data_IF_823102430356
#
_entry.id   IF_823102430356
#
_cell.length_a   1.000
_cell.length_b   1.000
_cell.length_c   1.000
_cell.angle_alpha   90.00
_cell.angle_beta   90.00
_cell.angle_gamma   90.00
#
_symmetry.space_group_name_H-M   'P 1'
#
loop_
_entity.id
_entity.type
_entity.pdbx_description
1 polymer ?
#
# COMPACT_ATOMS: atom_id res chain seq x y z
N UNK A 1 -5.32 -22.06 21.28
CA UNK A 1 -4.06 -21.65 20.37
C UNK A 1 -3.72 -20.22 20.67
N UNK A 2 -2.10 -20.00 20.93
CA UNK A 2 -1.81 -18.52 21.04
C UNK A 2 -2.13 -18.26 19.25
N UNK A 3 -2.66 -16.78 19.54
CA UNK A 3 -2.97 -15.92 18.07
C UNK A 3 -1.47 -15.52 17.92
N UNK A 4 -1.33 -16.26 16.73
CA UNK A 4 -0.57 -16.28 15.50
C UNK A 4 -0.19 -15.01 14.79
N UNK A 5 0.84 -14.57 14.46
CA UNK A 5 1.23 -12.81 13.97
C UNK A 5 0.70 -12.76 12.78
N UNK A 6 0.51 -13.88 11.76
CA UNK A 6 0.24 -14.07 10.73
C UNK A 6 -1.91 -14.26 10.58
N UNK A 7 -2.05 -14.86 11.62
CA UNK A 7 -4.10 -14.86 11.74
C UNK A 7 -3.93 -12.87 11.88
N UNK A 8 -3.29 -11.77 12.65
CA UNK A 8 -3.33 -11.08 13.28
C UNK A 8 -3.08 -9.78 12.03
N UNK A 9 -2.02 -10.11 11.04
CA UNK A 9 -1.88 -9.45 10.10
C UNK A 9 -2.94 -9.63 9.14
N UNK A 10 -3.48 -11.08 8.44
CA UNK A 10 -4.06 -11.02 7.73
C UNK A 10 -5.66 -10.53 8.36
N UNK A 11 -6.10 -10.64 9.57
CA UNK A 11 -7.57 -9.77 9.85
C UNK A 11 -7.49 -8.28 9.69
N UNK A 12 -6.11 -7.69 10.55
CA UNK A 12 -5.88 -5.99 10.60
C UNK A 12 -5.56 -5.56 9.55
N UNK A 13 -4.64 -6.29 8.64
CA UNK A 13 -4.35 -5.87 6.93
C UNK A 13 -5.52 -6.00 6.26
N UNK A 14 -6.60 -6.86 6.27
CA UNK A 14 -7.71 -7.01 5.37
C UNK A 14 -8.41 -5.67 5.96
N UNK A 15 -9.36 -5.71 6.75
CA UNK A 15 -9.64 -4.77 7.69
C UNK A 15 -9.43 -3.66 7.03
N UNK A 16 -8.03 -3.21 7.78
CA UNK A 16 -7.89 -1.70 7.22
C UNK A 16 -7.60 -1.40 5.26
N UNK A 17 -7.31 -2.54 4.88
CA UNK A 17 -7.34 -1.99 3.34
C UNK A 17 -8.82 -1.97 3.02
N UNK A 18 -9.56 -2.92 3.23
CA UNK A 18 -11.39 -2.85 2.63
C UNK A 18 -11.63 -1.28 3.34
N UNK A 19 -11.59 -1.19 4.88
CA UNK A 19 -11.98 0.34 5.20
C UNK A 19 -11.03 1.99 4.44
N UNK A 20 -9.44 1.12 4.00
CA UNK A 20 -9.18 2.47 2.89
C UNK A 20 -10.01 2.66 1.02
N UNK A 21 -10.38 0.87 1.15
CA UNK A 21 -11.21 0.97 -0.24
C UNK A 21 -12.50 1.26 -0.21
N UNK A 22 -13.35 1.48 0.90
CA UNK A 22 -14.44 2.17 1.04
C UNK A 22 -14.43 3.48 1.38
N UNK A 23 -13.32 4.00 2.00
CA UNK A 23 -13.39 5.58 2.48
C UNK A 23 -12.88 6.49 1.05
N UNK A 24 -11.71 5.46 -0.02
CA UNK A 24 -11.51 6.04 -1.38
C UNK A 24 -12.86 6.23 -2.15
N UNK A 25 -13.49 4.95 -2.20
CA UNK A 25 -15.17 5.19 -2.69
C UNK A 25 -16.07 6.39 -2.43
N UNK A 26 -15.31 7.01 -1.26
CA UNK A 26 -16.88 8.13 -0.26
C UNK A 26 -16.52 9.45 -1.09
N UNK A 27 -17.68 10.06 -1.84
CA UNK A 27 -17.83 11.10 -2.55
C UNK A 27 -17.77 10.84 -4.22
N UNK A 28 -17.74 9.06 -4.36
CA UNK A 28 -18.24 8.42 -5.97
C UNK A 28 -19.55 8.34 -5.82
N UNK A 29 -20.40 8.21 -7.24
CA UNK A 29 -21.49 7.36 -7.37
C UNK A 29 -21.22 6.21 -7.26
N UNK A 30 -20.60 5.06 -6.65
CA UNK A 30 -21.10 4.05 -7.00
C UNK A 30 -22.10 3.59 -5.76
N UNK A 31 -22.50 2.25 -6.67
CA UNK A 31 -23.48 1.17 -5.65
C UNK A 31 -22.74 1.06 -5.02
N UNK A 32 -23.84 0.04 -3.95
CA UNK A 32 -22.88 -0.97 -3.05
C UNK A 32 -21.99 -2.01 -3.70
N UNK A 33 -22.56 -2.79 -4.97
CA UNK A 33 -21.65 -3.39 -5.45
C UNK A 33 -20.13 -3.15 -6.10
N UNK A 34 -20.36 -1.71 -6.30
CA UNK A 34 -19.17 -1.06 -6.83
C UNK A 34 -18.09 -0.86 -5.56
N UNK A 35 -18.35 -0.27 -4.37
CA UNK A 35 -18.25 0.03 -2.98
C UNK A 35 -17.31 -1.36 -2.34
N UNK A 36 -18.32 -2.71 -2.91
CA UNK A 36 -17.55 -3.85 -2.38
C UNK A 36 -16.49 -4.18 -3.53
N UNK A 37 -16.71 -4.07 -4.46
CA UNK A 37 -15.45 -4.35 -5.40
C UNK A 37 -13.91 -3.67 -5.21
N UNK A 38 -14.28 -2.35 -4.64
CA UNK A 38 -13.19 -1.42 -4.36
C UNK A 38 -12.79 -2.23 -3.11
N UNK A 39 -13.27 -2.27 -2.11
CA UNK A 39 -13.39 -2.82 -0.89
C UNK A 39 -12.24 -3.68 -1.04
N UNK A 40 -12.89 -4.87 -1.96
CA UNK A 40 -12.55 -6.48 -1.82
C UNK A 40 -10.72 -6.36 -2.76
N UNK A 41 -10.47 -5.65 -3.96
CA UNK A 41 -9.58 -5.45 -4.77
C UNK A 41 -8.36 -4.56 -4.15
N UNK A 42 -8.75 -3.55 -3.08
CA UNK A 42 -7.48 -3.38 -2.33
C UNK A 42 -7.30 -4.37 -1.08
N UNK A 43 -8.75 -4.66 -0.54
CA UNK A 43 -7.67 -6.00 0.65
C UNK A 43 -7.32 -6.95 0.15
N UNK A 44 -7.72 -7.80 -0.81
CA UNK A 44 -6.85 -9.16 -1.32
C UNK A 44 -6.22 -8.96 -2.70
N UNK A 45 -6.23 -7.67 -3.36
CA UNK A 45 -5.16 -7.46 -4.47
C UNK A 45 -3.60 -7.18 -4.76
N UNK A 46 -3.17 -7.17 -3.30
CA UNK A 46 -2.10 -7.61 -3.18
C UNK A 46 -1.55 -9.38 -2.89
N UNK A 47 -2.68 -9.99 -1.96
CA UNK A 47 -2.85 -11.37 -1.72
C UNK A 47 -2.72 -12.33 -3.07
N UNK A 48 -3.33 -11.95 -3.24
CA UNK A 48 -3.45 -12.47 -5.06
C UNK A 48 -2.62 -12.26 -5.74
N UNK A 49 -1.92 -10.96 -6.23
CA UNK A 49 -0.69 -10.68 -6.96
C UNK A 49 0.83 -11.65 -5.89
N UNK A 50 0.40 -12.00 -4.81
CA UNK A 50 1.62 -12.65 -4.53
C UNK A 50 1.57 -14.19 -4.40
N UNK A 51 -0.05 -14.92 -4.10
CA UNK A 51 -0.25 -16.27 -4.73
C UNK A 51 -0.10 -16.58 -6.15
N UNK A 52 -0.15 -15.49 -6.98
CA UNK A 52 -0.41 -16.16 -8.29
C UNK A 52 1.46 -16.21 -9.02
N UNK A 53 2.42 -15.43 -8.58
CA UNK A 53 3.52 -15.08 -8.35
C UNK A 53 4.31 -16.37 -7.99
N UNK A 54 3.61 -16.80 -6.39
CA UNK A 54 4.14 -17.96 -5.55
C UNK A 54 3.41 -19.40 -6.18
N UNK A 55 2.85 -19.54 -7.29
CA UNK A 55 2.21 -20.68 -7.72
C UNK A 55 0.70 -21.19 -6.74
N UNK A 56 0.29 -20.57 -5.96
CA UNK A 56 -0.17 -21.42 -5.08
C UNK A 56 -1.73 -21.85 -5.50
N UNK A 57 -1.86 -23.29 -4.90
CA UNK A 57 -2.86 -24.10 -5.35
C UNK A 57 -4.30 -23.39 -5.32
N UNK A 58 -4.49 -22.40 -4.41
CA UNK A 58 -5.69 -21.52 -4.28
C UNK A 58 -5.54 -20.49 -3.18
N UNK A 59 -5.98 -19.38 -4.02
CA UNK A 59 -5.47 -17.98 -3.41
C UNK A 59 -6.49 -17.68 -2.17
N UNK A 60 -5.73 -17.04 -1.12
CA UNK A 60 -5.66 -16.55 -0.26
C UNK A 60 -7.77 -16.36 0.51
N UNK A 61 -7.86 -15.67 -0.46
CA UNK A 61 -9.10 -15.43 0.14
C UNK A 61 -10.43 -16.91 -0.08
N UNK A 62 -9.92 -17.50 -1.38
CA UNK A 62 -10.87 -18.55 -1.29
C UNK A 62 -10.82 -19.52 0.27
N UNK A 63 -9.53 -19.44 0.76
CA UNK A 63 -9.62 -20.54 1.65
C UNK A 63 -10.26 -20.24 2.85
N UNK A 64 -9.90 -18.78 3.37
CA UNK A 64 -10.64 -18.01 4.06
C UNK A 64 -12.01 -16.68 4.17
N UNK A 65 -12.83 -17.50 3.54
CA UNK A 65 -14.54 -16.81 3.15
C UNK A 65 -14.68 -15.75 4.14
N UNK A 66 -14.97 -16.22 5.45
CA UNK A 66 -14.63 -15.00 6.28
C UNK A 66 -14.08 -13.99 6.71
N UNK A 67 -12.97 -13.97 5.43
CA UNK A 67 -12.98 -12.36 5.55
C UNK A 67 -13.60 -11.93 4.48
N UNK A 68 -13.59 -12.19 3.00
CA UNK A 68 -14.46 -12.36 1.85
C UNK A 68 -16.14 -11.99 2.69
N UNK A 69 -16.76 -12.61 3.65
CA UNK A 69 -18.53 -12.12 4.37
C UNK A 69 -17.88 -10.86 5.24
N UNK A 70 -16.88 -10.53 5.92
CA UNK A 70 -16.08 -9.34 6.75
C UNK A 70 -16.48 -7.98 5.91
N UNK A 71 -15.64 -8.59 4.56
CA UNK A 71 -15.73 -7.13 3.30
C UNK A 71 -17.30 -7.07 2.71
N UNK A 72 -17.59 -8.11 2.62
CA UNK A 72 -19.04 -7.62 1.97
C UNK A 72 -20.30 -6.75 3.34
N UNK A 73 -19.86 -7.83 4.41
CA UNK A 73 -20.73 -6.73 5.33
C UNK A 73 -20.19 -5.48 5.54
N UNK A 74 -18.86 -5.32 5.71
CA UNK A 74 -18.21 -3.54 5.54
C UNK A 74 -19.03 -2.70 4.59
N UNK A 75 -18.96 -3.28 3.40
CA UNK A 75 -19.25 -2.95 1.89
C UNK A 75 -20.81 -2.24 1.88
N UNK A 76 -21.83 -2.96 2.71
CA UNK A 76 -22.93 -2.88 2.37
C UNK A 76 -23.20 -2.27 3.67
N UNK A 77 -22.95 -2.27 4.93
CA UNK A 77 -23.63 -0.69 5.75
C UNK A 77 -22.58 0.44 5.53
N UNK A 78 -21.24 0.41 4.88
CA UNK A 78 -20.39 1.63 4.70
C UNK A 78 -21.16 2.50 3.96
N UNK A 79 -22.10 2.84 3.12
CA UNK A 79 -22.63 3.57 2.47
C UNK A 79 -23.83 4.81 3.64
N UNK A 80 -24.76 3.89 4.62
CA UNK A 80 -24.92 4.12 5.63
C UNK A 80 -24.39 5.06 6.96
N UNK A 81 -22.73 4.25 7.21
CA UNK A 81 -21.94 5.00 7.78
C UNK A 81 -21.24 6.07 7.22
N UNK A 82 -20.88 6.16 6.71
CA UNK A 82 -19.78 7.15 5.65
C UNK A 82 -21.60 8.43 5.39
N UNK A 83 -23.01 8.24 5.16
CA UNK A 83 -23.89 9.14 4.92
C UNK A 83 -23.80 10.36 6.56
N UNK A 84 -24.21 8.82 6.98
CA UNK A 84 -23.85 9.37 8.51
C UNK A 84 -23.30 10.48 9.48
N UNK A 85 -21.74 10.08 8.69
CA UNK A 85 -21.08 10.52 9.14
C UNK A 85 -20.09 11.09 8.50
N UNK A 86 -20.23 11.70 7.71
CA UNK A 86 -19.43 12.14 6.03
C UNK A 86 -18.80 13.91 6.20
N UNK A 87 -19.08 14.19 7.42
CA UNK A 87 -18.36 15.47 7.82
C UNK A 87 -17.49 15.53 8.68
N UNK A 88 -17.30 14.31 9.27
CA UNK A 88 -16.01 14.16 11.07
C UNK A 88 -15.58 12.90 10.17
N UNK A 89 -15.59 12.32 9.08
CA UNK A 89 -14.37 11.34 8.56
C UNK A 89 -13.34 11.98 7.73
N UNK A 90 -11.83 11.99 8.78
CA UNK A 90 -11.21 12.90 8.52
C UNK A 90 -10.12 11.97 7.11
N UNK A 91 -9.32 12.64 6.63
CA UNK A 91 -8.81 11.88 5.42
C UNK A 91 -7.12 11.45 5.83
N UNK A 92 -6.68 11.79 6.91
CA UNK A 92 -5.84 11.03 7.62
C UNK A 92 -6.62 9.26 7.88
N UNK A 93 -7.50 9.32 7.91
CA UNK A 93 -7.90 7.89 8.63
C UNK A 93 -7.71 7.21 7.41
N UNK A 94 -8.00 7.61 6.08
CA UNK A 94 -7.59 7.17 4.67
C UNK A 94 -6.24 6.58 4.78
N UNK A 95 -5.04 7.43 4.98
CA UNK A 95 -4.22 7.09 5.55
C UNK A 95 -3.17 6.32 6.12
N UNK A 96 -4.17 6.37 8.08
CA UNK A 96 -3.96 5.28 8.54
C UNK A 96 -4.27 3.70 8.20
N UNK A 97 -5.27 3.45 7.31
CA UNK A 97 -5.77 2.64 6.89
C UNK A 97 -4.74 1.84 6.14
N UNK A 98 -4.60 2.52 5.11
CA UNK A 98 -4.00 2.35 4.32
C UNK A 98 -2.12 1.92 4.49
N UNK A 99 -1.62 2.93 5.28
CA UNK A 99 -0.27 2.59 5.93
C UNK A 99 -0.30 1.17 7.01
N UNK A 100 -1.44 0.63 7.34
CA UNK A 100 -1.40 -0.43 8.61
C UNK A 100 -1.66 -1.57 7.37
N UNK A 101 -2.41 -1.12 6.63
CA UNK A 101 -2.19 -2.82 5.06
C UNK A 101 -0.92 -2.91 4.54
N UNK A 102 -0.07 -1.41 4.04
CA UNK A 102 0.83 -1.59 3.92
C UNK A 102 2.04 -2.22 4.60
N UNK A 103 1.69 -1.99 5.97
CA UNK A 103 3.03 -2.82 7.28
C UNK A 103 2.65 -3.74 7.09
N UNK A 104 1.32 -4.17 7.61
CA UNK A 104 1.20 -6.24 7.34
C UNK A 104 1.32 -6.55 6.25
N UNK A 105 1.15 -6.20 5.54
CA UNK A 105 0.94 -7.48 3.79
C UNK A 105 2.81 -7.21 3.43
N UNK A 106 3.32 -5.89 3.35
CA UNK A 106 4.69 -5.83 3.07
C UNK A 106 5.38 -6.96 4.06
N UNK A 107 5.26 -6.84 5.28
CA UNK A 107 6.18 -7.59 5.95
C UNK A 107 5.68 -9.56 5.90
N UNK A 108 4.14 -9.67 5.71
CA UNK A 108 3.77 -10.81 5.98
C UNK A 108 3.90 -11.39 4.63
N UNK A 109 3.89 -10.47 3.54
CA UNK A 109 4.17 -11.18 2.11
C UNK A 109 5.60 -11.45 2.26
N UNK A 110 6.91 -10.91 3.03
CA UNK A 110 7.86 -11.28 2.61
C UNK A 110 8.13 -12.62 3.13
N UNK A 111 7.96 -12.78 4.73
CA UNK A 111 7.85 -13.88 5.55
C UNK A 111 7.45 -15.23 4.93
N UNK A 112 6.41 -14.78 4.13
CA UNK A 112 5.54 -16.01 3.26
C UNK A 112 6.80 -16.59 1.98
N UNK A 113 7.23 -15.70 1.56
CA UNK A 113 7.75 -15.90 0.49
C UNK A 113 9.11 -16.28 0.55
N UNK A 114 9.73 -15.66 1.97
CA UNK A 114 10.95 -16.54 2.33
C UNK A 114 10.84 -17.89 2.41
N UNK A 115 9.76 -18.29 2.98
CA UNK A 115 9.20 -19.53 3.57
C UNK A 115 9.17 -20.60 2.89
N UNK A 116 8.40 -19.98 1.49
CA UNK A 116 8.31 -21.12 0.18
C UNK A 116 9.88 -20.78 -0.43
N UNK A 117 11.10 -20.47 0.14
CA UNK A 117 12.24 -20.61 -0.80
C UNK A 117 12.60 -19.49 -1.51
N UNK A 118 12.10 -18.45 -1.76
CA UNK A 118 12.17 -17.58 -2.57
C UNK A 118 13.55 -16.74 -2.08
N UNK A 119 14.45 -16.63 -3.39
CA UNK A 119 15.81 -15.30 -2.77
C UNK A 119 15.59 -14.52 -2.24
N UNK A 120 16.50 -13.71 -1.20
CA UNK A 120 16.10 -12.70 -0.37
C UNK A 120 15.54 -11.62 -0.99
N UNK A 121 16.19 -11.11 -1.51
CA UNK A 121 15.93 -9.78 -2.32
C UNK A 121 14.50 -10.21 -3.37
N UNK A 122 13.80 -11.14 -4.01
CA UNK A 122 12.88 -11.18 -5.02
C UNK A 122 11.93 -11.67 -3.67
N UNK A 123 11.92 -12.27 -2.55
CA UNK A 123 11.11 -12.25 -1.68
C UNK A 123 10.84 -10.56 -0.73
N UNK A 124 11.66 -9.80 -0.55
CA UNK A 124 11.40 -8.60 -0.31
C UNK A 124 10.38 -8.00 -1.36
N UNK A 125 10.89 -7.66 -2.79
CA UNK A 125 10.33 -7.38 -3.55
C UNK A 125 9.03 -7.85 -3.49
N UNK A 126 8.81 -8.87 -3.85
CA UNK A 126 7.19 -9.65 -3.49
C UNK A 126 6.23 -9.50 -2.68
N UNK A 127 6.83 -9.31 -1.01
CA UNK A 127 6.41 -8.47 -0.01
C UNK A 127 5.66 -7.28 -0.12
N UNK A 128 7.10 -6.15 -0.92
CA UNK A 128 6.62 -4.80 -0.79
C UNK A 128 5.14 -5.15 -2.34
N UNK A 129 5.43 -5.81 -3.03
CA UNK A 129 4.24 -5.68 -3.97
C UNK A 129 2.71 -6.35 -3.77
N UNK A 130 3.09 -7.41 -2.32
CA UNK A 130 1.64 -7.58 -1.65
C UNK A 130 0.98 -6.38 -1.03
N UNK A 131 1.94 -5.88 -0.47
CA UNK A 131 1.63 -4.16 0.15
C UNK A 131 1.43 -3.10 -0.91
N UNK A 132 1.67 -3.48 -1.80
CA UNK A 132 1.06 -1.91 -2.24
C UNK A 132 0.53 -2.30 -3.16
N UNK A 133 0.14 -3.37 -3.86
CA UNK A 133 -0.90 -3.92 -5.06
C UNK A 133 -2.42 -3.86 -4.88
N UNK A 134 -2.84 -3.87 -3.96
CA UNK A 134 -3.91 -3.30 -3.43
C UNK A 134 -4.70 -2.17 -3.52
N UNK A 135 -3.41 -1.03 -3.52
CA UNK A 135 -3.95 0.25 -3.27
C UNK A 135 -3.83 0.76 -4.48
N UNK A 136 -3.03 -0.12 -5.37
CA UNK A 136 -2.46 0.48 -6.82
C UNK A 136 -3.71 0.16 -7.56
N UNK A 137 -4.30 -0.95 -7.56
CA UNK A 137 -5.49 -1.61 -8.40
C UNK A 137 -6.72 -0.57 -7.76
N UNK A 138 -7.15 -0.49 -6.41
CA UNK A 138 -7.70 0.89 -6.05
C UNK A 138 -7.88 2.01 -6.51
N UNK A 139 -6.36 2.72 -7.14
CA UNK A 139 -6.28 3.95 -7.54
C UNK A 139 -6.30 4.13 -9.09
N UNK A 140 -6.14 2.90 -9.47
CA UNK A 140 -6.18 2.72 -11.39
C UNK A 140 -7.99 2.62 -11.06
N UNK A 141 -8.69 2.02 -10.61
CA UNK A 141 -9.81 1.56 -10.73
C UNK A 141 -10.97 2.92 -10.38
N UNK A 142 -10.32 3.82 -9.61
CA UNK A 142 -10.73 5.43 -9.64
C UNK A 142 -10.34 6.45 -10.59
N UNK A 143 -9.63 6.08 -11.06
CA UNK A 143 -8.92 6.78 -12.15
C UNK A 143 -8.15 7.58 -11.91
N UNK A 144 -7.35 7.02 -11.08
CA UNK A 144 -6.52 8.23 -10.09
C UNK A 144 -4.85 7.73 -10.52
N UNK A 145 -3.51 8.78 -10.76
CA UNK A 145 -2.20 7.73 -10.40
C UNK A 145 -2.37 7.19 -9.28
N UNK A 146 -1.91 6.21 -9.13
CA UNK A 146 -1.50 5.53 -7.97
C UNK A 146 -0.44 6.30 -7.06
N UNK A 147 -0.83 6.24 -5.33
CA UNK A 147 -0.50 6.46 -4.52
C UNK A 147 1.23 6.32 -4.50
N UNK A 148 1.61 5.05 -4.38
CA UNK A 148 2.87 4.44 -4.99
C UNK A 148 3.73 5.55 -6.13
N UNK A 149 3.28 6.10 -7.25
CA UNK A 149 3.85 6.52 -8.51
C UNK A 149 3.53 8.10 -8.01
N UNK A 150 2.91 8.55 -7.22
CA UNK A 150 2.32 10.27 -7.60
C UNK A 150 2.79 10.87 -5.74
N UNK A 151 2.78 9.63 -4.90
CA UNK A 151 3.13 10.78 -3.77
C UNK A 151 4.45 10.75 -3.49
N UNK A 152 4.49 11.96 -3.33
CA UNK A 152 6.29 12.37 -2.59
C UNK A 152 6.87 11.40 -1.54
N UNK A 153 6.06 11.11 -0.87
CA UNK A 153 6.39 10.31 0.71
C UNK A 153 6.51 9.15 0.65
N UNK A 154 7.40 8.72 1.16
CA UNK A 154 8.19 7.15 1.29
C UNK A 154 6.73 6.33 1.41
N UNK A 155 6.31 5.76 0.34
CA UNK A 155 5.44 4.72 0.36
C UNK A 155 5.90 3.32 0.39
N UNK A 156 6.41 3.00 -1.22
CA UNK A 156 6.91 1.96 -1.45
C UNK A 156 8.33 1.64 -0.58
N UNK A 157 8.78 2.76 -0.72
CA UNK A 157 10.22 2.54 -0.38
C UNK A 157 10.70 2.76 1.46
N UNK A 158 9.36 3.18 2.44
CA UNK A 158 9.32 2.46 3.25
C UNK A 158 8.95 0.71 3.63
N UNK A 159 8.04 0.55 2.56
CA UNK A 159 8.00 -1.24 2.35
C UNK A 159 9.63 -1.81 2.13
N UNK A 160 9.59 -1.42 1.34
CA UNK A 160 10.67 -2.08 1.28
C UNK A 160 12.14 -2.14 2.06
N UNK A 161 12.29 -1.16 2.70
CA UNK A 161 13.43 -1.12 4.08
C UNK A 161 12.95 -1.89 5.13
N UNK A 162 11.83 -1.63 5.42
CA UNK A 162 11.25 -2.70 6.47
C UNK A 162 11.12 -3.83 5.92
N UNK A 163 10.96 -4.53 5.00
CA UNK A 163 10.92 -5.59 4.71
C UNK A 163 12.01 -6.34 4.55
N UNK A 164 13.56 -5.39 3.95
CA UNK A 164 15.29 -5.70 4.08
C UNK A 164 15.38 -5.76 5.11
N UNK A 165 14.79 -4.68 6.37
CA UNK A 165 15.07 -5.45 7.82
C UNK A 165 14.58 -6.76 8.72
N UNK A 166 13.39 -6.85 7.96
CA UNK A 166 12.93 -8.04 8.36
C UNK A 166 14.22 -9.46 7.73
N UNK A 167 13.83 -9.27 6.61
CA UNK A 167 15.35 -10.31 5.61
C UNK A 167 16.38 -10.34 6.68
N UNK A 168 16.84 -8.97 7.16
CA UNK A 168 18.16 -9.27 8.03
C UNK A 168 17.91 -10.22 9.25
N UNK A 169 17.09 -9.45 10.39
CA UNK A 169 16.28 -9.96 11.59
C UNK A 169 16.16 -11.40 11.35
N UNK A 170 15.95 -11.99 9.82
CA UNK A 170 15.83 -13.18 9.87
C UNK A 170 16.62 -13.91 9.71
N UNK A 171 17.64 -13.43 9.19
CA UNK A 171 19.13 -14.11 8.21
C UNK A 171 20.00 -13.99 9.76
N UNK A 172 19.99 -13.18 10.97
CA UNK A 172 20.39 -13.27 11.99
C UNK A 172 20.04 -13.76 13.55
N UNK A 173 18.72 -14.93 12.84
CA UNK A 173 18.45 -15.72 13.94
C UNK A 173 17.84 -15.35 15.48
N UNK A 174 16.74 -14.05 14.82
CA UNK A 174 16.20 -12.74 15.83
C UNK A 174 14.65 -13.77 16.11
N UNK A 175 14.24 -13.96 16.84
CA UNK A 175 12.77 -14.18 16.98
C UNK A 175 11.52 -13.74 15.75
N UNK A 176 11.25 -14.20 15.03
CA UNK A 176 10.27 -13.94 14.41
C UNK A 176 9.22 -13.35 14.30
N UNK A 177 8.81 -13.83 16.01
CA UNK A 177 7.12 -13.11 16.21
C UNK A 177 8.08 -11.57 15.93
N UNK A 178 8.84 -11.14 17.35
CA UNK A 178 9.50 -10.13 17.34
C UNK A 178 9.90 -9.25 15.67
N UNK A 179 10.55 -9.89 15.38
CA UNK A 179 10.60 -9.23 13.99
C UNK A 179 9.85 -8.88 13.06
N UNK A 180 8.50 -9.75 12.90
CA UNK A 180 7.31 -9.39 11.71
C UNK A 180 6.73 -8.19 12.69
N UNK A 181 6.74 -8.34 13.83
CA UNK A 181 5.82 -6.86 14.51
C UNK A 181 6.80 -6.19 14.36
N UNK A 182 7.80 -5.63 15.11
CA UNK A 182 8.64 -4.56 14.93
C UNK A 182 8.85 -3.81 13.65
N UNK A 183 9.13 -5.10 12.28
CA UNK A 183 9.07 -3.82 11.17
C UNK A 183 7.65 -3.93 10.45
N UNK A 184 6.91 -4.32 11.00
CA UNK A 184 5.55 -3.89 10.48
C UNK A 184 5.12 -2.48 11.54
N UNK A 185 5.59 -2.50 12.67
CA UNK A 185 4.96 -0.96 13.22
C UNK A 185 5.92 -0.18 12.53
N UNK A 186 7.24 -0.85 12.34
CA UNK A 186 8.48 0.22 11.42
C UNK A 186 7.97 0.95 10.56
N UNK A 187 7.51 0.11 9.62
CA UNK A 187 7.03 0.45 8.04
C UNK A 187 5.27 1.52 8.71
N UNK A 188 4.58 0.99 9.47
CA UNK A 188 3.64 1.69 9.75
C UNK A 188 3.97 3.49 10.33
N UNK A 189 4.93 2.97 11.62
CA UNK A 189 5.43 4.47 11.71
C UNK A 189 5.83 5.81 11.25
N UNK A 190 7.49 5.13 10.20
CA UNK A 190 8.10 5.98 9.33
C UNK A 190 6.68 6.30 8.06
N UNK A 191 5.94 5.86 7.14
CA UNK A 191 5.01 6.10 6.93
C UNK A 191 4.05 7.14 7.17
N UNK A 192 3.54 7.34 8.64
CA UNK A 192 2.94 7.98 9.12
C UNK A 192 3.50 9.36 9.70
N UNK A 193 4.53 9.26 10.22
CA UNK A 193 5.81 10.40 10.23
C UNK A 193 6.36 10.84 9.28
N UNK A 194 6.34 10.50 8.12
CA UNK A 194 6.73 10.87 7.30
C UNK A 194 5.65 12.21 6.10
N UNK A 195 4.31 11.30 6.67
CA UNK A 195 2.84 11.74 6.47
C UNK A 195 3.03 13.37 7.37
N UNK A 196 3.13 13.03 8.61
CA UNK A 196 2.50 14.14 9.86
C UNK A 196 3.95 15.28 9.59
N UNK A 197 4.87 15.09 8.86
CA UNK A 197 6.16 16.11 8.65
C UNK A 197 5.83 16.39 7.83
N UNK A 198 5.29 15.82 6.50
CA UNK A 198 5.49 16.60 5.19
C UNK A 198 6.69 16.00 4.59
N UNK A 199 7.87 14.93 5.32
CA UNK A 199 8.75 14.64 4.40
C UNK A 199 9.02 14.03 3.26
N UNK A 200 9.04 14.89 2.38
CA UNK A 200 9.78 14.42 0.88
C UNK A 200 10.71 14.00 0.95
N UNK A 201 10.92 12.57 0.65
CA UNK A 201 12.53 11.47 0.62
C UNK A 201 13.38 12.36 -0.93
N UNK A 202 12.87 12.47 -1.66
CA UNK A 202 13.35 13.20 -2.65
C UNK A 202 13.04 14.37 -2.94
N UNK A 203 13.74 15.83 -2.71
CA UNK A 203 13.91 17.19 -3.67
C UNK A 203 13.86 16.82 -4.97
N UNK A 204 12.77 16.21 -5.56
CA UNK A 204 12.96 16.05 -7.85
C UNK A 204 13.02 17.41 -7.86
N UNK A 205 13.18 18.81 -7.06
CA UNK A 205 13.56 19.80 -7.84
C UNK A 205 14.60 19.96 -8.14
N UNK A 206 15.88 18.93 -7.60
CA UNK A 206 17.15 19.00 -8.52
C UNK A 206 17.06 18.77 -9.84
N UNK A 207 16.60 17.44 -10.36
CA UNK A 207 16.26 17.11 -11.85
C UNK A 207 15.57 17.37 -12.31
N UNK A 208 14.45 17.84 -11.51
CA UNK A 208 12.88 19.12 -12.79
C UNK A 208 13.83 20.19 -13.08
N UNK A 209 14.91 20.86 -11.86
CA UNK A 209 15.43 22.61 -12.40
C UNK A 209 16.71 22.19 -13.15
N UNK A 210 17.60 20.83 -13.07
CA UNK A 210 18.52 20.61 -13.98
C UNK A 210 17.60 20.28 -15.54
N UNK A 211 16.42 19.86 -15.54
CA UNK A 211 15.93 19.74 -16.94
C UNK A 211 15.26 21.20 -17.23
N UNK A 212 14.66 21.57 -16.64
CA UNK A 212 14.06 22.79 -16.91
C UNK A 212 15.15 23.65 -17.32
N UNK A 213 15.74 24.02 -16.52
CA UNK A 213 17.42 24.64 -16.69
C UNK A 213 18.16 24.46 -17.92
N UNK A 214 18.11 23.03 -18.58
CA UNK A 214 18.37 22.90 -20.00
C UNK A 214 17.72 23.40 -20.88
N UNK A 215 16.57 22.63 -20.38
CA UNK A 215 15.15 23.56 -21.99
C UNK A 215 15.01 24.77 -21.83
N UNK A 216 15.81 25.93 -20.57
CA UNK A 216 15.52 27.39 -20.60
C UNK A 216 16.98 27.66 -21.63
N UNK A 217 18.08 27.36 -21.42
CA UNK A 217 19.23 27.32 -22.39
C UNK A 217 19.13 27.05 -23.40
N UNK A 218 18.40 26.06 -24.13
CA UNK A 218 18.41 25.28 -25.24
C UNK A 218 17.09 26.81 -25.79
N UNK A 219 16.22 27.13 -25.64
CA UNK A 219 15.13 27.99 -26.14
C UNK A 219 16.04 29.61 -26.38
N UNK A 220 16.34 30.03 -25.86
CA UNK A 220 17.56 31.42 -25.54
C UNK A 220 18.49 31.28 -26.93
N UNK A 221 18.67 29.97 -27.07
CA UNK A 221 19.77 30.20 -28.63
C UNK A 221 18.81 29.77 -29.80
N UNK A 222 17.48 30.33 -30.00
CA UNK A 222 16.69 30.07 -31.19
C UNK A 222 15.58 31.77 -31.04
N UNK A 223 16.11 32.20 -30.74
CA UNK A 223 15.66 33.74 -31.51
C UNK A 223 16.78 34.44 -32.50
N UNK A 224 16.89 33.70 -33.51
CA UNK A 224 17.31 35.26 -34.38
C UNK A 224 16.89 36.46 -34.31
N UNK A 225 17.59 37.63 -34.13
CA UNK A 225 16.80 38.91 -34.38
C UNK A 225 16.39 39.19 -35.40
N UNK A 226 15.39 39.81 -35.85
CA UNK A 226 14.24 39.98 -37.08
C UNK A 226 14.35 41.38 -36.85
N UNK A 227 15.31 41.89 -36.73
CA UNK A 227 15.19 43.48 -37.17
C UNK A 227 15.80 44.00 -38.65
N UNK A 228 15.07 43.65 -39.85
CA UNK A 228 14.88 44.53 -40.92
C UNK A 228 13.78 44.73 -41.73
#
# INVERSE_FOLDING_TARGET
>A
MPIDFTTIADFIGILAFAIAGILAAAGKRFDPVGVFVLAFTTAFGGGLFRDLVLGAQHFYWIENEAYVWMTVALAAFAPSIIRRFRHHIPYSLFIWCDAVGLGFFSVSGTALSLSSGVPLLASTILGVCTGVMGGMIRDVLLNKVPMVLSDRQPYASAGFLGSWIYVGMWHFGIDQQFALWFCTLLIIGVRMLCWYRGLDLIRYGLIRDLVQGKLTSRDKIKTPDQSD
#
